data_IF_981614548249
#
_entry.id   IF_981614548249
#
_cell.length_a   1.000
_cell.length_b   1.000
_cell.length_c   1.000
_cell.angle_alpha   90.00
_cell.angle_beta   90.00
_cell.angle_gamma   90.00
#
_symmetry.space_group_name_H-M   'P 1'
#
loop_
_entity.id
_entity.type
_entity.pdbx_description
1 polymer ?
#
# COMPACT_ATOMS: atom_id res chain seq x y z
N UNK A 1 -9.56 -7.71 19.71
CA UNK A 1 -8.92 -7.30 18.81
C UNK A 1 -9.54 -8.52 17.53
N UNK A 2 -9.41 -8.52 16.57
CA UNK A 2 -9.26 -9.60 15.33
C UNK A 2 -8.23 -9.78 14.84
N UNK A 3 -8.14 -10.51 13.72
CA UNK A 3 -7.30 -10.98 13.12
C UNK A 3 -7.35 -10.92 11.68
N UNK A 4 -6.35 -10.48 10.99
CA UNK A 4 -6.31 -10.27 9.66
C UNK A 4 -5.21 -11.36 9.02
N UNK A 5 -5.03 -12.05 7.98
CA UNK A 5 -4.30 -12.99 7.45
C UNK A 5 -3.35 -14.43 8.29
N UNK A 6 -3.94 -14.52 9.37
CA UNK A 6 -3.86 -15.06 10.81
C UNK A 6 -2.57 -13.62 11.36
N UNK A 7 -2.55 -12.74 11.78
CA UNK A 7 -2.27 -11.88 12.26
C UNK A 7 -2.93 -11.00 13.22
N UNK A 8 -2.67 -10.87 14.07
CA UNK A 8 -3.54 -10.27 15.50
C UNK A 8 -3.54 -8.74 14.83
N UNK A 9 -4.97 -7.96 14.71
CA UNK A 9 -5.14 -6.78 14.37
C UNK A 9 -6.14 -5.97 15.09
N UNK A 10 -6.00 -4.36 15.29
CA UNK A 10 -7.09 -3.84 15.94
C UNK A 10 -8.09 -3.80 15.40
N UNK A 11 -9.39 -3.45 15.84
CA UNK A 11 -10.48 -3.62 15.27
C UNK A 11 -10.89 -1.75 15.39
N UNK A 12 -11.46 -0.95 13.91
CA UNK A 12 -11.41 0.05 13.74
C UNK A 12 -13.03 0.24 12.83
N UNK A 13 -12.97 1.56 12.92
CA UNK A 13 -14.00 1.94 11.55
C UNK A 13 -13.34 2.53 10.66
N UNK A 14 -13.87 3.07 9.40
CA UNK A 14 -13.34 3.46 8.20
C UNK A 14 -13.07 4.46 8.31
N UNK A 15 -13.92 5.53 9.03
CA UNK A 15 -13.36 7.48 9.24
C UNK A 15 -12.28 6.98 10.26
N UNK A 16 -11.73 5.97 11.43
CA UNK A 16 -10.60 6.51 12.25
C UNK A 16 -10.05 5.39 12.02
N UNK A 17 -9.72 4.79 10.60
CA UNK A 17 -8.79 3.97 10.51
C UNK A 17 -7.35 4.72 10.29
N UNK A 18 -7.32 5.33 9.65
CA UNK A 18 -6.44 6.33 9.43
C UNK A 18 -4.71 6.19 10.27
N UNK A 19 -5.59 6.62 11.61
CA UNK A 19 -4.59 6.42 12.88
C UNK A 19 -3.68 5.22 12.40
N UNK A 20 -4.24 4.20 12.76
CA UNK A 20 -3.23 2.37 12.36
C UNK A 20 -2.52 2.88 11.12
N UNK A 21 -3.09 3.59 10.16
CA UNK A 21 -2.24 3.79 8.85
C UNK A 21 -1.23 3.89 8.80
N UNK A 22 -1.42 5.76 9.68
CA UNK A 22 0.05 6.65 9.54
C UNK A 22 1.27 5.71 10.75
N UNK A 23 0.82 4.94 11.62
CA UNK A 23 1.28 3.96 12.68
C UNK A 23 1.89 2.78 12.00
N UNK A 24 1.32 2.09 11.15
CA UNK A 24 1.67 1.14 10.18
C UNK A 24 1.16 -0.03 10.93
N UNK A 25 0.65 -0.22 12.01
CA UNK A 25 -0.16 -0.78 12.66
C UNK A 25 -1.15 -1.89 12.01
N UNK A 26 -1.00 -3.16 12.14
CA UNK A 26 -2.50 -3.97 11.65
C UNK A 26 -3.62 -3.72 12.51
N UNK A 27 -5.13 -3.33 11.15
CA UNK A 27 -6.19 -3.10 11.56
C UNK A 27 -7.12 -3.53 10.63
N UNK A 28 -7.83 -3.85 11.18
CA UNK A 28 -9.58 -4.48 10.39
C UNK A 28 -10.43 -3.33 10.86
N UNK A 29 -11.76 -3.32 9.88
CA UNK A 29 -12.97 -2.86 10.17
C UNK A 29 -13.69 -3.95 10.40
N UNK A 30 -14.80 -3.31 11.36
CA UNK A 30 -15.68 -4.68 11.57
C UNK A 30 -15.63 -5.68 10.75
N UNK A 31 -16.29 -5.44 9.30
CA UNK A 31 -16.95 -6.17 8.13
C UNK A 31 -15.30 -6.83 7.35
N UNK A 32 -14.38 -6.33 7.62
CA UNK A 32 -13.14 -6.74 7.33
C UNK A 32 -13.00 -6.07 5.86
N UNK A 33 -14.03 -4.99 5.00
CA UNK A 33 -13.61 -4.24 4.01
C UNK A 33 -12.30 -3.59 3.92
N UNK A 34 -11.88 -3.42 4.72
CA UNK A 34 -11.05 -2.73 4.73
C UNK A 34 -9.91 -2.41 5.85
N UNK A 35 -8.29 -2.91 5.67
CA UNK A 35 -7.52 -3.59 6.54
C UNK A 35 -6.04 -3.42 6.04
N UNK A 36 -5.41 -3.06 6.91
CA UNK A 36 -4.13 -3.40 6.64
C UNK A 36 -3.26 -4.17 7.53
N UNK A 37 -2.12 -4.60 6.89
CA UNK A 37 -1.00 -5.37 7.75
C UNK A 37 0.16 -5.69 6.92
N UNK A 38 1.56 -6.00 7.84
CA UNK A 38 2.85 -6.09 7.31
C UNK A 38 3.12 -7.51 6.27
N UNK A 39 2.89 -7.09 4.98
CA UNK A 39 2.82 -8.44 4.28
C UNK A 39 4.46 -9.09 4.26
N UNK A 40 4.48 -10.32 4.47
CA UNK A 40 5.73 -11.23 4.21
C UNK A 40 7.01 -10.68 2.91
N UNK A 41 6.60 -10.13 2.12
CA UNK A 41 7.82 -9.74 1.78
C UNK A 41 8.75 -8.31 2.22
N UNK A 42 7.84 -7.61 3.19
CA UNK A 42 8.61 -6.69 4.14
C UNK A 42 7.72 -5.34 4.18
N UNK A 43 6.94 -4.99 3.37
CA UNK A 43 6.11 -3.72 3.09
C UNK A 43 4.66 -4.12 4.13
N UNK A 44 4.45 -3.18 4.50
CA UNK A 44 3.26 -2.49 4.97
C UNK A 44 2.18 -2.26 3.70
N UNK A 45 0.77 -2.44 4.06
CA UNK A 45 0.23 -2.72 3.40
C UNK A 45 -1.76 -2.66 3.55
N UNK A 46 -2.74 -1.35 2.73
CA UNK A 46 -3.92 -1.11 3.28
C UNK A 46 -4.43 -2.00 2.27
N UNK A 47 -5.63 -2.55 2.12
CA UNK A 47 -6.36 -3.17 1.15
C UNK A 47 -7.63 -2.96 1.17
N UNK A 48 -8.78 -2.87 0.29
CA UNK A 48 -10.22 -2.39 0.38
C UNK A 48 -10.32 -3.54 -0.73
N UNK A 49 -11.67 -4.12 0.34
CA UNK A 49 -12.27 -5.85 -0.05
C UNK A 49 -11.22 -6.74 -0.81
N UNK A 50 -10.39 -7.03 0.30
CA UNK A 50 -9.99 -8.22 0.19
C UNK A 50 -8.22 -7.73 -0.74
N UNK A 51 -7.09 -8.90 -0.97
CA UNK A 51 -5.99 -8.24 -1.55
C UNK A 51 -5.70 -8.70 -2.26
N UNK A 52 -6.56 -8.17 -3.55
CA UNK A 52 -6.75 -8.22 -4.78
C UNK A 52 -6.84 -6.41 -5.17
N UNK A 53 -7.45 -6.00 -3.85
CA UNK A 53 -7.00 -4.02 -4.70
C UNK A 53 -6.04 -3.24 -3.30
N UNK A 54 -5.06 -3.32 -3.42
CA UNK A 54 -3.91 -2.76 -2.28
C UNK A 54 -4.03 -1.03 -2.57
N UNK A 55 -4.82 -0.49 -1.79
CA UNK A 55 -4.40 1.27 -1.77
C UNK A 55 -3.42 1.54 -1.55
N UNK A 56 -2.77 1.33 -0.46
CA UNK A 56 -1.39 2.19 0.03
C UNK A 56 -0.80 0.73 0.51
N UNK A 57 0.68 1.28 0.13
CA UNK A 57 1.56 0.61 0.57
C UNK A 57 3.06 1.40 0.94
N UNK A 58 3.48 1.05 2.21
CA UNK A 58 4.66 1.68 3.00
C UNK A 58 5.80 0.36 2.59
N UNK A 59 6.54 1.30 1.98
CA UNK A 59 8.01 0.52 1.90
C UNK A 59 9.14 0.61 2.75
N UNK A 60 9.70 0.02 3.74
CA UNK A 60 10.59 0.61 4.42
C UNK A 60 11.92 1.20 4.38
N UNK A 61 12.31 0.36 3.39
CA UNK A 61 14.04 0.26 2.95
C UNK A 61 14.05 2.01 2.40
N UNK A 62 13.18 2.34 2.00
CA UNK A 62 13.30 3.76 0.97
C UNK A 62 12.05 4.77 1.81
N UNK A 63 11.61 4.47 2.65
CA UNK A 63 10.19 5.10 3.82
C UNK A 63 9.33 6.05 3.18
N UNK A 64 9.03 5.05 1.99
CA UNK A 64 8.24 6.01 0.82
C UNK A 64 6.56 5.01 1.02
N UNK A 65 5.63 6.15 0.66
CA UNK A 65 4.67 5.44 0.32
C UNK A 65 4.32 5.51 -1.02
N UNK A 66 3.08 4.60 -1.49
CA UNK A 66 2.94 4.14 -2.88
C UNK A 66 1.16 3.94 -2.62
N UNK A 67 0.86 4.47 -3.58
CA UNK A 67 -0.71 4.40 -3.99
C UNK A 67 -1.44 3.96 -5.20
N UNK A 68 -2.56 3.25 -5.13
CA UNK A 68 -3.05 3.00 -6.45
C UNK A 68 -3.94 3.85 -6.98
N UNK A 69 -2.64 3.99 -8.26
CA UNK A 69 -3.85 5.08 -9.29
C UNK A 69 -5.14 4.64 -9.77
N UNK A 70 -5.35 3.35 -10.23
CA UNK A 70 -6.60 2.99 -10.20
C UNK A 70 -7.56 3.01 -9.78
N UNK A 71 -9.06 3.06 -10.34
CA UNK A 71 -10.15 3.27 -9.34
C UNK A 71 -10.91 2.13 -9.85
N UNK A 72 -11.96 2.00 -8.52
CA UNK A 72 -12.47 0.64 -8.47
C UNK A 72 -14.14 0.90 -8.55
N UNK A 73 -14.68 1.62 -7.57
CA UNK A 73 -15.89 1.84 -7.63
C UNK A 73 -15.75 3.05 -6.56
N UNK A 74 -17.47 3.39 -5.75
CA UNK A 74 -17.76 4.66 -5.08
C UNK A 74 -17.31 4.39 -3.44
N UNK A 75 -16.91 2.82 -3.45
CA UNK A 75 -16.88 2.49 -2.03
C UNK A 75 -15.38 2.45 -1.39
N UNK A 76 -14.25 1.33 -2.89
CA UNK A 76 -13.62 1.71 -2.81
C UNK A 76 -12.51 3.44 -2.80
N UNK A 77 -13.23 4.24 -3.45
CA UNK A 77 -12.67 5.88 -3.48
C UNK A 77 -12.78 6.20 -2.18
N UNK A 78 -13.98 5.66 -1.28
CA UNK A 78 -14.08 6.31 0.18
C UNK A 78 -13.09 5.92 0.90
N UNK A 79 -12.63 4.68 1.11
CA UNK A 79 -11.87 4.33 1.70
C UNK A 79 -10.83 4.46 1.76
N UNK A 80 -10.34 4.62 -0.14
CA UNK A 80 -9.16 5.59 -0.49
C UNK A 80 -8.73 6.87 0.76
N UNK A 81 -9.94 7.76 0.30
CA UNK A 81 -9.74 8.62 1.09
C UNK A 81 -9.83 8.86 2.78
N UNK A 82 -10.49 7.76 3.27
CA UNK A 82 -9.99 7.99 4.60
C UNK A 82 -8.85 7.12 5.45
N UNK A 83 -8.57 6.04 4.41
CA UNK A 83 -7.31 5.65 4.48
C UNK A 83 -5.82 6.13 4.66
N UNK A 84 -6.30 7.06 3.89
CA UNK A 84 -5.05 8.27 3.36
C UNK A 84 -3.93 8.26 4.11
N UNK A 85 -2.57 8.04 3.99
CA UNK A 85 -1.87 8.64 5.03
C UNK A 85 -1.66 10.11 5.26
N UNK A 86 -1.64 10.46 6.59
CA UNK A 86 -1.36 12.19 6.43
C UNK A 86 -0.21 12.67 6.57
N UNK A 87 -0.42 13.95 5.84
CA UNK A 87 0.74 14.63 5.33
C UNK A 87 1.77 14.08 4.65
N UNK A 88 1.56 13.08 3.78
CA UNK A 88 2.28 12.54 2.67
C UNK A 88 1.46 12.71 1.52
N UNK A 89 2.54 12.38 -0.04
CA UNK A 89 2.18 12.43 -0.98
C UNK A 89 2.85 11.12 -1.45
N UNK A 90 1.58 10.30 -1.97
CA UNK A 90 2.54 9.02 -2.40
C UNK A 90 2.50 8.75 -3.72
N UNK A 91 3.79 7.92 -3.79
CA UNK A 91 3.75 7.65 -5.41
C UNK A 91 2.94 7.01 -6.04
N UNK A 92 1.92 7.23 -7.01
CA UNK A 92 1.25 6.84 -8.03
C UNK A 92 2.25 5.84 -8.63
N UNK A 93 1.08 4.14 -8.51
CA UNK A 93 0.97 3.12 -9.40
C UNK A 93 0.10 2.29 -9.85
N UNK A 94 -0.06 1.72 -10.68
CA UNK A 94 -0.96 0.78 -11.07
C UNK A 94 -1.42 -0.35 -10.58
N UNK A 95 -2.63 -0.96 -10.32
CA UNK A 95 -3.33 -1.80 -9.59
C UNK A 95 -1.52 -3.13 -9.64
N UNK A 96 -1.39 -3.27 -11.05
CA UNK A 96 -0.54 -4.03 -10.83
C UNK A 96 1.01 -3.73 -10.25
N UNK A 97 1.23 -2.74 -10.63
CA UNK A 97 2.79 -2.80 -10.10
C UNK A 97 2.11 -2.71 -8.55
N UNK A 98 1.62 -1.85 -7.72
CA UNK A 98 0.87 -1.98 -6.60
C UNK A 98 1.18 -3.86 -6.03
N UNK A 99 0.27 -4.93 -6.71
CA UNK A 99 0.24 -5.97 -6.35
C UNK A 99 1.88 -6.74 -6.33
N UNK A 100 2.21 -6.13 -7.50
CA UNK A 100 3.93 -6.74 -7.36
C UNK A 100 4.38 -5.90 -6.00
N UNK A 101 4.12 -4.84 -5.84
CA UNK A 101 5.07 -4.55 -4.41
C UNK A 101 5.10 -5.06 -3.24
N UNK A 102 3.64 -6.08 -3.46
CA UNK A 102 2.82 -6.16 -2.11
C UNK A 102 3.64 -7.65 -1.96
N UNK A 103 3.61 -8.96 -3.23
CA UNK A 103 4.26 -10.09 -3.52
C UNK A 103 5.18 -10.11 -3.24
N UNK A 104 6.20 -8.90 -4.31
CA UNK A 104 7.50 -9.72 -4.16
C UNK A 104 8.47 -8.49 -3.58
N UNK A 105 7.79 -7.74 -3.20
CA UNK A 105 8.65 -6.49 -3.11
C UNK A 105 9.27 -5.11 -3.82
N UNK A 106 9.93 -3.86 -3.18
CA UNK A 106 10.31 -3.24 -4.15
C UNK A 106 11.55 -3.49 -4.57
N UNK A 107 12.83 -3.96 -4.38
CA UNK A 107 13.57 -4.59 -5.93
C UNK A 107 12.75 -5.34 -6.71
N UNK A 108 12.17 -6.07 -6.43
CA UNK A 108 11.96 -6.95 -7.51
C UNK A 108 10.74 -6.02 -8.36
N UNK A 109 9.99 -5.76 -7.75
CA UNK A 109 9.16 -4.70 -8.48
C UNK A 109 10.12 -3.23 -9.34
N UNK A 110 11.23 -2.73 -9.15
CA UNK A 110 11.94 -2.06 -9.96
C UNK A 110 12.45 -2.27 -10.78
N UNK A 111 13.43 -3.90 -10.63
CA UNK A 111 13.75 -4.93 -12.14
C UNK A 111 12.59 -4.95 -13.12
N UNK A 112 11.12 -5.58 -12.47
CA UNK A 112 9.79 -5.83 -13.31
C UNK A 112 10.03 -4.57 -14.07
N UNK A 113 9.86 -3.14 -13.64
CA UNK A 113 9.51 -1.83 -13.78
C UNK A 113 10.56 -1.82 -15.25
N UNK A 114 11.99 -2.19 -14.98
CA UNK A 114 13.08 -1.47 -15.87
C UNK A 114 12.45 -2.25 -16.94
N UNK A 115 12.20 -3.96 -17.39
CA UNK A 115 11.51 -4.60 -18.50
C UNK A 115 10.26 -4.45 -18.96
N UNK A 116 9.19 -3.81 -18.23
CA UNK A 116 7.94 -3.15 -18.44
C UNK A 116 7.87 -1.77 -19.13
N UNK A 117 9.11 -0.97 -19.25
CA UNK A 117 8.98 0.17 -20.28
C UNK A 117 8.26 1.26 -19.87
N UNK A 118 7.50 1.38 -18.65
CA UNK A 118 7.05 2.35 -17.90
C UNK A 118 8.33 3.12 -17.41
N UNK A 119 8.71 4.54 -18.28
CA UNK A 119 9.33 5.43 -18.34
C UNK A 119 9.11 6.05 -16.69
N UNK A 120 8.44 6.57 -16.49
CA UNK A 120 7.97 7.60 -15.44
C UNK A 120 8.22 7.13 -14.16
N UNK A 121 7.33 5.97 -13.90
CA UNK A 121 7.45 4.82 -12.42
C UNK A 121 8.44 4.19 -12.60
N UNK A 122 9.37 3.77 -13.51
CA UNK A 122 10.63 3.28 -13.61
C UNK A 122 11.89 4.06 -13.28
N UNK A 123 12.01 5.65 -13.21
CA UNK A 123 12.87 6.71 -12.80
C UNK A 123 12.73 6.47 -11.59
N UNK A 124 11.61 6.98 -11.06
CA UNK A 124 11.57 7.19 -9.18
C UNK A 124 11.77 5.60 -8.92
N UNK A 125 11.53 4.78 -8.87
CA UNK A 125 11.87 3.94 -8.22
C UNK A 125 12.83 3.25 -8.38
N UNK A 126 13.88 3.65 -9.65
CA UNK A 126 15.50 3.59 -9.74
C UNK A 126 15.83 4.51 -8.57
N UNK A 127 15.65 5.30 -8.63
CA UNK A 127 16.35 6.62 -7.79
C UNK A 127 16.17 5.70 -6.29
N UNK A 128 15.24 5.80 -5.70
CA UNK A 128 14.80 4.56 -4.80
C UNK A 128 15.91 3.18 -4.42
N UNK A 129 15.86 2.94 -5.13
CA UNK A 129 16.97 1.68 -4.75
C UNK A 129 18.28 1.87 -4.74
N UNK A 130 18.64 3.19 -5.46
CA UNK A 130 20.12 4.18 -5.21
C UNK A 130 20.11 4.70 -4.44
N UNK A 131 19.01 5.45 -3.30
CA UNK A 131 19.00 5.90 -2.11
C UNK A 131 19.01 7.51 -2.23
N UNK A 132 18.57 7.76 -3.81
CA UNK A 132 18.83 9.49 -4.40
C UNK A 132 17.48 10.06 -3.25
N UNK A 133 17.58 11.69 -3.33
CA UNK A 133 16.50 11.81 -2.65
C UNK A 133 15.25 12.12 -4.02
N UNK A 134 14.33 11.61 -3.58
CA UNK A 134 13.34 11.80 -4.73
C UNK A 134 12.64 13.34 -4.68
#
# INVERSE_FOLDING_TARGET
>A
MGKINGVTAHETTVGECRQYVDRRVPFHTTNKQLFGYWAPSGVYAVFSYGQHWPLFVYEPTTCKWFANEDKYGTTTSKHYGKAHPFNVTPIDLSCTAMKKLVSAGYTALAEWRITDNDMEQRAELLAGLRGEAA
#
